data_IF_403850623275
#
_entry.id   IF_403850623275
#
_cell.length_a   1.000
_cell.length_b   1.000
_cell.length_c   1.000
_cell.angle_alpha   90.00
_cell.angle_beta   90.00
_cell.angle_gamma   90.00
#
_symmetry.space_group_name_H-M   'P 1'
#
loop_
_entity.id
_entity.type
_entity.pdbx_description
1 polymer ?
#
# COMPACT_ATOMS: atom_id res chain seq x y z
N UNK A 1 -12.90 16.40 0.61
CA UNK A 1 -12.56 14.91 -0.32
C UNK A 1 -11.01 14.51 -0.06
N UNK A 2 -11.21 13.95 1.05
CA UNK A 2 -9.66 13.33 1.21
C UNK A 2 -9.36 12.44 0.54
N UNK A 3 -8.55 12.72 -0.34
CA UNK A 3 -7.95 11.91 -1.32
C UNK A 3 -6.77 11.01 -0.62
N UNK A 4 -6.77 9.50 -1.39
CA UNK A 4 -6.06 8.82 -0.41
C UNK A 4 -4.42 8.89 -1.25
N UNK A 5 -3.37 9.46 -0.59
CA UNK A 5 -1.86 10.14 -0.42
C UNK A 5 -1.68 8.86 -0.59
N UNK A 6 -1.48 8.44 0.61
CA UNK A 6 -0.63 7.06 0.86
C UNK A 6 -1.34 6.06 1.38
N UNK A 7 -1.64 4.47 0.42
CA UNK A 7 -1.84 3.18 0.62
C UNK A 7 -1.05 2.24 1.22
N UNK A 8 -0.60 1.59 2.73
CA UNK A 8 -0.64 0.89 3.20
C UNK A 8 -0.89 -0.52 2.89
N UNK A 9 -0.33 -1.53 2.81
CA UNK A 9 -0.38 -2.77 2.62
C UNK A 9 0.26 -4.13 3.02
N UNK A 10 -0.11 -4.88 4.46
CA UNK A 10 0.35 -5.48 5.24
C UNK A 10 -0.03 -6.91 4.64
N UNK A 11 0.82 -7.98 4.39
CA UNK A 11 0.28 -9.34 3.55
C UNK A 11 0.35 -10.23 4.85
N UNK A 12 -0.62 -10.35 4.81
CA UNK A 12 -0.62 -11.99 6.29
C UNK A 12 -0.98 -13.03 4.76
N UNK A 13 -0.92 -14.44 5.28
CA UNK A 13 -1.27 -15.84 4.74
C UNK A 13 -2.37 -15.56 4.01
N UNK A 14 -3.31 -14.99 4.45
CA UNK A 14 -4.97 -15.32 3.78
C UNK A 14 -5.56 -14.21 4.05
N UNK A 15 -4.78 -12.94 4.92
CA UNK A 15 -6.04 -12.05 5.08
C UNK A 15 -4.82 -10.71 4.91
N UNK A 16 -5.49 -9.28 4.26
CA UNK A 16 -4.52 -8.30 3.88
C UNK A 16 -5.20 -7.16 4.36
N UNK A 17 -4.02 -6.67 5.05
CA UNK A 17 -4.69 -5.16 5.83
C UNK A 17 -4.55 -4.35 4.98
N UNK A 18 -5.35 -3.60 4.68
CA UNK A 18 -5.74 -2.48 3.68
C UNK A 18 -5.29 -0.73 4.57
N UNK A 19 -4.34 -0.23 4.51
CA UNK A 19 -4.56 1.20 5.33
C UNK A 19 -4.38 2.13 4.23
N UNK A 20 -5.48 3.32 4.15
CA UNK A 20 -5.28 4.39 3.25
C UNK A 20 -4.56 5.42 4.67
N UNK A 21 -3.96 6.61 4.00
CA UNK A 21 -3.22 7.32 4.81
C UNK A 21 -3.38 9.05 3.88
N UNK A 22 -4.08 10.05 4.52
CA UNK A 22 -3.73 11.31 4.40
C UNK A 22 -2.35 12.27 3.97
N UNK A 23 -3.00 12.94 3.38
CA UNK A 23 -1.65 13.95 3.32
C UNK A 23 -0.91 14.35 4.76
N UNK A 24 -1.56 14.34 6.02
CA UNK A 24 -1.13 15.16 6.72
C UNK A 24 -0.68 13.49 7.38
N UNK A 25 -0.56 12.28 6.60
CA UNK A 25 -0.15 11.25 6.86
C UNK A 25 -0.63 10.68 8.49
N UNK A 26 -2.32 11.03 8.54
CA UNK A 26 -3.09 10.15 9.39
C UNK A 26 -3.85 9.30 8.72
N UNK A 27 -3.97 8.23 9.65
CA UNK A 27 -4.82 6.72 8.93
C UNK A 27 -5.96 7.44 9.00
N UNK A 28 -6.95 7.33 7.96
CA UNK A 28 -8.11 7.37 7.40
C UNK A 28 -9.40 6.56 7.24
N UNK A 29 -8.69 5.48 6.89
CA UNK A 29 -9.06 4.26 6.13
C UNK A 29 -8.29 2.83 7.02
N UNK A 30 -8.96 1.87 7.29
CA UNK A 30 -8.34 0.71 7.74
C UNK A 30 -9.07 -0.65 7.16
N UNK A 31 -9.23 -1.67 6.58
CA UNK A 31 -9.70 -2.46 6.25
C UNK A 31 -9.62 -3.99 6.19
N UNK A 32 -9.74 -4.87 6.22
CA UNK A 32 -9.14 -6.32 6.14
C UNK A 32 -10.10 -6.76 5.15
N UNK A 33 -9.32 -7.40 3.70
CA UNK A 33 -9.58 -8.06 2.90
C UNK A 33 -9.45 -9.25 2.87
N UNK A 34 -9.87 -10.31 1.38
CA UNK A 34 -9.32 -11.28 0.93
C UNK A 34 -8.48 -10.98 -0.24
N UNK A 35 -7.65 -12.03 -0.59
CA UNK A 35 -6.93 -11.66 -2.02
C UNK A 35 -7.81 -11.33 -2.73
N UNK A 36 -9.00 -11.63 -3.29
CA UNK A 36 -9.78 -10.95 -4.55
C UNK A 36 -10.11 -9.42 -4.05
N UNK A 37 -10.60 -9.55 -2.87
CA UNK A 37 -11.14 -8.01 -2.34
C UNK A 37 -9.64 -6.98 -2.70
N UNK A 38 -8.67 -7.58 -2.48
CA UNK A 38 -7.60 -6.63 -2.61
C UNK A 38 -7.10 -6.27 -3.91
N UNK A 39 -7.29 -7.12 -4.80
CA UNK A 39 -7.26 -7.05 -6.19
C UNK A 39 -8.48 -6.16 -7.22
N UNK A 40 -9.59 -6.33 -6.74
CA UNK A 40 -10.64 -5.48 -6.72
C UNK A 40 -10.53 -3.93 -6.20
N UNK A 41 -10.05 -4.48 -5.46
CA UNK A 41 -9.56 -2.46 -4.04
C UNK A 41 -8.33 -1.39 -5.42
N UNK A 42 -7.39 -2.44 -5.63
CA UNK A 42 -5.80 -1.98 -6.03
C UNK A 42 -6.60 -1.47 -7.67
N UNK A 43 -7.54 -2.37 -8.10
CA UNK A 43 -7.84 -1.83 -9.59
C UNK A 43 -9.36 -0.32 -10.00
N UNK A 44 -10.18 -0.30 -8.62
CA UNK A 44 -11.34 0.16 -8.36
C UNK A 44 -10.57 2.05 -7.85
N UNK A 45 -9.41 1.87 -6.67
CA UNK A 45 -8.56 2.81 -6.07
C UNK A 45 -7.98 4.12 -7.05
N UNK A 46 -8.28 5.64 -7.41
CA UNK A 46 -6.99 5.85 -8.07
C UNK A 46 -6.11 5.75 -7.65
N UNK A 47 -5.09 6.37 -8.59
CA UNK A 47 -3.71 5.95 -8.70
C UNK A 47 -2.96 6.85 -7.26
N UNK A 48 -2.40 5.82 -6.44
CA UNK A 48 -1.55 6.80 -5.36
C UNK A 48 -0.17 6.04 -4.97
N UNK A 49 0.54 6.58 -4.07
CA UNK A 49 1.80 5.78 -3.66
C UNK A 49 1.11 4.54 -2.94
N UNK A 50 1.66 3.50 -3.13
CA UNK A 50 1.75 2.51 -2.14
C UNK A 50 3.09 1.99 -1.52
N UNK A 51 2.47 1.60 -0.08
CA UNK A 51 3.77 0.79 0.47
C UNK A 51 3.66 -0.37 0.95
N UNK A 52 3.77 -1.26 1.26
CA UNK A 52 3.47 -2.78 0.80
C UNK A 52 4.81 -3.59 1.67
N UNK A 53 4.44 -4.76 3.03
CA UNK A 53 5.29 -5.12 3.87
C UNK A 53 6.07 -6.23 2.93
N UNK A 54 7.38 -6.40 3.14
CA UNK A 54 7.95 -7.71 2.31
C UNK A 54 7.88 -8.88 3.00
N UNK A 55 7.12 -10.03 2.16
CA UNK A 55 6.83 -11.36 2.25
C UNK A 55 7.07 -11.69 0.50
N UNK A 56 6.85 -13.43 0.60
CA UNK A 56 7.28 -13.92 -0.55
C UNK A 56 5.94 -13.38 -1.83
N UNK A 57 5.16 -12.69 -1.03
CA UNK A 57 3.94 -12.40 -1.99
C UNK A 57 4.31 -11.12 -2.51
N UNK A 58 4.95 -10.03 -2.27
CA UNK A 58 5.32 -8.92 -2.32
C UNK A 58 5.48 -8.09 -3.57
N UNK A 59 6.33 -9.33 -4.97
CA UNK A 59 6.85 -9.17 -6.00
C UNK A 59 5.66 -9.22 -6.75
N UNK A 60 4.70 -10.00 -6.52
CA UNK A 60 3.64 -10.17 -7.34
C UNK A 60 2.22 -9.09 -6.94
N UNK A 61 2.49 -8.74 -5.68
CA UNK A 61 1.71 -7.44 -5.61
C UNK A 61 2.14 -6.05 -6.02
N UNK A 62 3.00 -6.14 -6.12
CA UNK A 62 3.34 -4.91 -6.63
C UNK A 62 3.67 -5.22 -7.88
N UNK A 63 3.61 -5.94 -8.66
CA UNK A 63 3.65 -6.11 -10.31
C UNK A 63 2.01 -5.42 -10.32
N UNK A 64 0.68 -6.33 -9.46
CA UNK A 64 -0.77 -5.90 -9.72
C UNK A 64 -0.95 -3.89 -9.49
N UNK A 65 -0.04 -3.60 -8.43
CA UNK A 65 0.05 -2.72 -8.06
C UNK A 65 0.40 -1.41 -9.56
N UNK A 66 1.58 -1.63 -9.67
CA UNK A 66 1.99 -1.13 -10.97
C UNK A 66 1.38 -1.55 -12.39
N UNK A 67 0.57 -2.01 -12.15
CA UNK A 67 -0.72 -2.55 -13.49
C UNK A 67 -1.59 -1.51 -13.25
N UNK A 68 -2.16 -1.64 -12.33
CA UNK A 68 -3.16 -0.69 -11.91
C UNK A 68 -2.54 0.97 -11.99
N UNK A 69 -1.28 1.05 -12.36
CA UNK A 69 -0.88 2.59 -12.34
C UNK A 69 -0.42 3.10 -11.03
N UNK A 70 -0.33 2.12 -9.92
CA UNK A 70 0.14 2.68 -8.93
C UNK A 70 1.42 2.71 -8.90
N UNK A 71 2.33 3.86 -8.12
CA UNK A 71 3.62 3.69 -8.01
C UNK A 71 4.11 3.52 -6.59
N UNK A 72 5.39 3.12 -5.81
CA UNK A 72 5.89 2.70 -5.15
C UNK A 72 6.05 4.05 -4.49
N UNK A 73 5.94 4.01 -3.17
CA UNK A 73 6.68 5.33 -2.13
C UNK A 73 7.69 5.89 -2.43
N UNK A 74 8.04 6.78 -3.09
CA UNK A 74 9.69 7.57 -2.82
C UNK A 74 9.50 8.01 -1.56
N UNK A 75 10.87 7.66 -0.70
CA UNK A 75 11.24 8.01 -0.14
C UNK A 75 11.50 9.56 0.50
N UNK A 76 10.40 10.42 0.19
CA UNK A 76 10.55 11.98 0.91
C UNK A 76 9.23 11.98 1.73
N UNK A 77 8.56 11.13 1.82
CA UNK A 77 6.97 10.64 2.69
C UNK A 77 7.64 10.51 4.13
N UNK A 78 8.51 9.89 4.43
CA UNK A 78 8.92 9.02 5.42
C UNK A 78 8.83 9.73 7.10
N UNK A 79 9.38 11.15 6.98
CA UNK A 79 9.10 12.08 7.85
C UNK A 79 7.78 11.95 8.66
N UNK A 80 7.08 11.05 9.33
CA UNK A 80 5.76 11.49 9.92
C UNK A 80 4.84 10.08 10.08
N UNK A 81 5.11 8.99 9.13
CA UNK A 81 4.60 8.07 9.08
C UNK A 81 4.81 6.93 10.54
N UNK A 82 3.61 6.60 10.86
CA UNK A 82 3.53 5.73 11.88
C UNK A 82 4.50 4.78 11.68
N UNK A 83 5.14 4.42 12.74
CA UNK A 83 6.27 3.36 12.89
C UNK A 83 5.72 2.26 12.23
N UNK A 84 4.87 1.43 12.11
CA UNK A 84 4.24 0.44 11.63
C UNK A 84 3.89 0.37 10.09
N UNK A 85 4.33 1.71 9.44
CA UNK A 85 4.07 2.09 7.97
C UNK A 85 5.55 2.66 7.64
N UNK A 86 6.79 2.40 7.99
CA UNK A 86 8.26 2.38 7.21
C UNK A 86 8.02 1.56 6.68
N UNK A 87 8.01 1.54 5.67
CA UNK A 87 8.24 0.07 4.53
C UNK A 87 10.06 -0.20 4.94
N UNK A 88 10.02 -1.32 5.31
CA UNK A 88 11.32 -2.91 4.65
C UNK A 88 11.53 -1.77 3.45
N UNK A 89 12.94 -0.82 3.09
CA UNK A 89 13.33 -0.34 1.63
C UNK A 89 13.49 -1.46 0.91
N UNK A 90 12.37 -1.80 0.11
CA UNK A 90 12.26 -2.90 -1.21
C UNK A 90 12.59 -2.21 -2.10
N UNK A 91 13.85 -2.75 -2.67
CA UNK A 91 13.55 -2.46 -4.26
C UNK A 91 12.54 -3.13 -4.99
N UNK A 92 11.73 -2.61 -5.26
CA UNK A 92 10.54 -3.33 -6.23
C UNK A 92 10.80 -3.38 -7.34
N UNK A 93 11.86 -3.18 -7.79
CA UNK A 93 12.13 -3.56 -9.05
C UNK A 93 13.51 -4.58 -9.19
N UNK A 94 13.95 -5.47 -8.02
CA UNK A 94 14.82 -6.80 -8.31
C UNK A 94 14.35 -7.77 -8.06
#
# INVERSE_FOLDING_TARGET
MSNVSILSIDLAKNVFQLLGIDQSGKPFLSKRLSRTKLYEALINLPTCEVVMEACSSSHYWGRVCLAAGHQGLKGKHLNGMPNCLVPARMNWFN
#
